data_IF_898131859187
#
_entry.id   IF_898131859187
#
_cell.length_a   1.000
_cell.length_b   1.000
_cell.length_c   1.000
_cell.angle_alpha   90.00
_cell.angle_beta   90.00
_cell.angle_gamma   90.00
#
_symmetry.space_group_name_H-M   'P 1'
#
loop_
_entity.id
_entity.type
_entity.pdbx_description
1 polymer ?
#
# COMPACT_ATOMS: atom_id res chain seq x y z
N UNK A 1 5.96 -12.82 14.78
CA UNK A 1 7.97 -12.56 15.59
C UNK A 1 8.08 -11.48 15.30
N UNK A 2 9.76 -10.73 16.21
CA UNK A 2 10.14 -9.58 16.25
C UNK A 2 11.06 -9.16 15.10
N UNK A 3 11.60 -8.24 14.54
CA UNK A 3 11.75 -7.98 13.40
C UNK A 3 13.34 -7.28 13.75
N UNK A 4 14.11 -8.01 14.58
CA UNK A 4 15.19 -7.92 15.28
C UNK A 4 16.74 -8.21 14.71
N UNK A 5 16.70 -8.77 13.58
CA UNK A 5 17.67 -10.14 12.98
C UNK A 5 18.44 -9.35 11.97
N UNK A 6 19.74 -8.38 12.18
CA UNK A 6 20.37 -7.23 11.43
C UNK A 6 21.07 -7.49 10.32
N UNK A 7 21.09 -7.51 9.24
CA UNK A 7 22.09 -7.82 8.09
C UNK A 7 23.10 -7.20 8.13
N UNK A 8 24.21 -8.46 8.19
CA UNK A 8 25.83 -7.30 8.56
C UNK A 8 26.07 -6.61 7.31
N UNK A 9 25.29 -7.02 6.03
CA UNK A 9 25.98 -5.96 4.94
C UNK A 9 25.35 -5.05 4.35
N UNK A 10 23.79 -4.31 4.80
CA UNK A 10 23.19 -3.51 4.51
C UNK A 10 22.33 -3.27 5.76
N UNK A 11 22.43 -3.89 6.75
CA UNK A 11 22.19 -3.17 7.81
C UNK A 11 20.37 -3.03 8.16
N UNK A 12 19.48 -3.89 7.26
CA UNK A 12 18.15 -4.17 6.74
C UNK A 12 17.85 -5.15 8.12
N UNK A 13 16.42 -5.22 8.73
CA UNK A 13 16.22 -5.99 9.74
C UNK A 13 15.54 -7.46 8.81
N UNK A 14 15.44 -8.09 9.48
CA UNK A 14 14.55 -9.58 8.95
C UNK A 14 14.15 -10.21 10.41
N UNK A 15 12.65 -10.65 10.03
CA UNK A 15 13.06 -12.03 10.91
C UNK A 15 13.52 -12.85 11.03
N UNK A 16 13.86 -13.55 11.97
CA UNK A 16 14.58 -14.56 12.00
C UNK A 16 14.13 -15.94 11.37
N UNK A 17 12.85 -16.01 11.01
CA UNK A 17 12.53 -17.13 9.55
C UNK A 17 12.92 -16.81 8.50
N UNK A 18 13.64 -15.81 8.39
CA UNK A 18 13.86 -15.51 6.51
C UNK A 18 15.33 -15.23 6.42
N UNK A 19 16.06 -15.98 7.69
CA UNK A 19 17.43 -16.50 7.42
C UNK A 19 17.53 -17.43 6.38
N UNK A 20 18.37 -18.00 5.85
CA UNK A 20 19.30 -18.67 4.76
C UNK A 20 19.52 -19.80 5.25
N UNK A 21 18.97 -21.07 4.69
CA UNK A 21 18.27 -22.41 5.06
C UNK A 21 19.29 -23.03 5.28
N UNK A 22 20.84 -22.59 4.86
CA UNK A 22 21.92 -23.16 5.10
C UNK A 22 22.84 -22.23 6.45
N UNK A 23 22.40 -20.98 6.99
CA UNK A 23 22.75 -20.37 7.87
C UNK A 23 22.19 -21.28 9.19
N UNK A 24 23.49 -21.16 10.35
CA UNK A 24 22.88 -21.25 11.51
C UNK A 24 22.10 -20.35 12.24
N UNK A 25 21.54 -20.68 13.28
CA UNK A 25 21.18 -19.89 14.58
C UNK A 25 21.94 -18.71 14.90
N UNK A 26 23.31 -19.51 15.29
CA UNK A 26 24.45 -18.68 15.81
C UNK A 26 25.41 -17.61 14.74
N UNK A 27 24.86 -18.10 13.25
CA UNK A 27 25.67 -17.37 12.21
C UNK A 27 24.43 -17.22 11.50
N UNK A 28 23.31 -16.66 11.59
CA UNK A 28 22.11 -16.18 10.43
C UNK A 28 22.35 -15.13 9.43
N UNK A 29 22.58 -15.66 8.18
CA UNK A 29 23.06 -15.30 7.09
C UNK A 29 21.47 -14.61 6.15
N UNK A 30 21.65 -13.88 6.10
CA UNK A 30 20.16 -12.89 5.26
C UNK A 30 20.85 -12.34 3.78
N UNK A 31 19.91 -12.51 2.66
CA UNK A 31 20.44 -12.32 1.24
C UNK A 31 19.13 -11.89 0.24
N UNK A 32 17.72 -11.46 1.47
CA UNK A 32 16.78 -10.87 0.35
C UNK A 32 17.14 -9.65 -0.27
N UNK A 33 17.69 -8.76 0.53
CA UNK A 33 17.74 -7.07 0.64
C UNK A 33 18.84 -7.11 -0.57
N UNK A 34 20.25 -7.30 -0.29
CA UNK A 34 21.61 -7.32 -0.45
C UNK A 34 22.15 -8.56 -1.45
N UNK A 35 21.22 -9.31 -1.97
CA UNK A 35 21.70 -10.28 -2.51
C UNK A 35 23.25 -11.19 -1.69
N UNK A 36 23.73 -10.92 -0.02
CA UNK A 36 24.43 -11.32 0.44
C UNK A 36 25.80 -10.25 0.62
N UNK A 37 25.35 -9.16 0.82
CA UNK A 37 26.46 -7.86 -0.03
C UNK A 37 26.94 -7.84 -1.51
N UNK A 38 26.54 -8.52 -2.49
CA UNK A 38 26.65 -8.37 -3.67
C UNK A 38 25.61 -7.22 -4.26
N UNK A 39 25.03 -6.75 -3.86
CA UNK A 39 23.83 -6.09 -4.26
C UNK A 39 24.58 -4.65 -3.51
N UNK A 40 25.04 -3.54 -3.45
CA UNK A 40 25.22 -1.92 -3.28
C UNK A 40 23.80 -1.04 -2.89
N UNK A 41 22.85 -1.50 -2.14
CA UNK A 41 21.44 -0.33 -1.72
C UNK A 41 21.91 1.36 -2.11
N UNK A 42 21.40 1.73 -2.24
CA UNK A 42 21.40 3.20 -2.09
C UNK A 42 21.21 3.55 -0.96
N UNK A 43 21.80 4.85 0.02
CA UNK A 43 20.85 5.04 0.94
C UNK A 43 19.46 5.22 1.24
N UNK A 44 19.42 4.83 2.35
CA UNK A 44 17.89 5.61 2.56
C UNK A 44 17.89 6.63 2.72
N UNK A 45 17.14 7.14 1.91
CA UNK A 45 16.93 8.81 2.35
C UNK A 45 15.81 9.05 2.99
N UNK A 46 15.98 9.93 4.14
CA UNK A 46 14.86 10.81 5.32
C UNK A 46 13.97 11.34 4.00
N UNK A 47 12.42 10.82 4.20
CA UNK A 47 11.73 11.12 3.78
C UNK A 47 11.61 12.47 3.24
N UNK A 48 11.50 12.93 2.46
CA UNK A 48 11.89 14.04 1.75
C UNK A 48 10.14 15.46 2.79
N UNK A 49 9.32 14.38 3.39
CA UNK A 49 7.96 14.89 3.69
C UNK A 49 7.63 14.45 5.72
N UNK A 50 8.26 15.28 6.23
CA UNK A 50 8.75 14.86 7.39
C UNK A 50 6.92 14.93 8.43
N UNK A 51 6.06 15.80 8.17
CA UNK A 51 4.59 15.49 8.01
C UNK A 51 4.11 13.82 7.68
N UNK A 52 4.23 13.77 6.83
CA UNK A 52 3.98 12.16 6.04
C UNK A 52 4.53 11.15 7.36
N UNK A 53 5.89 11.24 7.90
CA UNK A 53 6.17 10.27 8.46
C UNK A 53 5.72 10.46 10.06
N UNK A 54 5.20 11.62 10.37
CA UNK A 54 4.52 11.71 11.86
C UNK A 54 3.70 11.32 12.05
N UNK A 55 2.81 11.39 10.69
CA UNK A 55 1.44 11.27 10.66
C UNK A 55 1.23 9.17 11.05
N UNK A 56 2.62 8.34 10.55
CA UNK A 56 2.80 6.96 10.55
C UNK A 56 3.55 6.93 12.29
N UNK A 57 4.17 7.88 12.78
CA UNK A 57 4.96 7.35 14.03
C UNK A 57 4.79 7.98 15.29
N UNK A 58 3.84 9.09 14.96
CA UNK A 58 3.45 10.11 16.35
C UNK A 58 2.31 9.26 17.07
N UNK A 59 1.86 9.96 18.34
CA UNK A 59 0.91 9.29 19.04
C UNK A 59 0.09 10.65 19.11
N UNK A 60 -0.20 11.35 18.43
CA UNK A 60 -1.41 12.51 18.21
C UNK A 60 -2.68 12.35 17.76
N UNK A 61 -3.54 13.16 17.37
CA UNK A 61 -4.84 12.20 17.03
C UNK A 61 -5.02 12.36 15.99
N UNK A 62 -3.95 13.28 15.03
CA UNK A 62 -4.28 13.03 13.35
C UNK A 62 -3.56 11.81 13.12
N UNK A 63 -2.28 11.55 13.78
CA UNK A 63 -1.69 10.48 13.08
C UNK A 63 -2.57 8.74 13.86
N UNK A 64 -3.56 8.74 14.62
CA UNK A 64 -3.63 7.74 15.50
C UNK A 64 -5.44 7.94 14.02
N UNK A 65 -5.86 8.79 13.57
CA UNK A 65 -7.36 8.53 12.84
C UNK A 65 -6.45 8.61 11.23
N UNK A 66 -5.29 8.59 10.86
CA UNK A 66 -4.54 8.84 9.91
C UNK A 66 -4.47 7.31 9.72
N UNK A 67 -4.06 6.35 10.74
CA UNK A 67 -3.70 5.20 10.31
C UNK A 67 -5.03 4.17 10.77
N UNK A 68 -5.45 4.58 11.44
CA UNK A 68 -6.99 4.06 11.58
C UNK A 68 -7.68 3.93 10.23
N UNK A 69 -7.60 4.80 9.42
CA UNK A 69 -8.01 5.09 7.91
C UNK A 69 -7.42 4.89 7.01
N UNK A 70 -6.09 4.62 6.91
CA UNK A 70 -5.10 4.60 6.20
C UNK A 70 -5.47 3.82 4.67
N UNK A 71 -6.29 2.58 4.48
CA UNK A 71 -6.94 1.83 3.55
C UNK A 71 -7.73 2.66 2.92
N UNK A 72 -8.76 4.03 3.29
CA UNK A 72 -9.54 4.59 2.77
C UNK A 72 -8.64 5.53 2.10
N UNK A 73 -7.49 6.33 2.78
CA UNK A 73 -6.81 7.35 2.25
C UNK A 73 -6.16 6.98 0.91
N UNK A 74 -5.44 5.40 0.86
CA UNK A 74 -4.75 4.98 0.21
C UNK A 74 -5.56 4.59 -1.37
N UNK A 75 -6.69 3.90 -1.07
CA UNK A 75 -7.66 3.88 -1.91
C UNK A 75 -8.00 4.99 -2.92
N UNK A 76 -8.61 5.73 -1.89
CA UNK A 76 -8.89 6.89 -2.20
C UNK A 76 -8.29 8.08 -3.63
N UNK A 77 -6.82 7.64 -3.20
CA UNK A 77 -5.69 8.54 -3.74
C UNK A 77 -5.27 6.74 -4.89
N UNK A 78 -5.44 5.97 -4.96
CA UNK A 78 -5.68 4.85 -5.57
C UNK A 78 -5.79 5.63 -6.87
N UNK A 79 -4.44 5.12 -8.01
CA UNK A 79 -4.90 5.79 -9.56
C UNK A 79 -5.78 4.63 -10.31
N UNK A 80 -5.81 3.65 -9.91
CA UNK A 80 -6.10 2.25 -10.72
C UNK A 80 -7.54 1.29 -9.72
N UNK A 81 -8.56 1.39 -9.83
CA UNK A 81 -9.42 0.74 -8.83
C UNK A 81 -9.30 -0.76 -9.79
N UNK A 82 -9.25 -2.44 -8.90
CA UNK A 82 -9.08 -3.21 -9.12
C UNK A 82 -10.84 -3.87 -9.39
N UNK A 83 -10.99 -4.71 -10.10
CA UNK A 83 -12.47 -5.15 -10.85
C UNK A 83 -12.03 -6.41 -10.62
N UNK A 84 -12.80 -7.72 -9.40
CA UNK A 84 -12.92 -8.79 -10.03
C UNK A 84 -14.20 -9.50 -9.86
N UNK A 85 -14.36 -10.58 -10.74
CA UNK A 85 -15.75 -11.38 -10.08
C UNK A 85 -15.39 -12.28 -9.42
N UNK A 86 -15.26 -11.78 -7.32
CA UNK A 86 -15.18 -12.87 -6.61
C UNK A 86 -16.17 -14.20 -5.94
N UNK A 87 -15.58 -15.26 -6.25
CA UNK A 87 -16.13 -16.39 -5.74
C UNK A 87 -16.01 -16.34 -4.43
N UNK A 88 -17.33 -15.94 -3.66
CA UNK A 88 -17.59 -15.74 -2.06
C UNK A 88 -17.47 -17.60 -1.30
N UNK A 89 -17.67 -18.51 -2.15
CA UNK A 89 -17.57 -19.71 -1.41
C UNK A 89 -16.05 -20.10 -0.75
N UNK A 90 -14.97 -19.27 -0.42
CA UNK A 90 -13.95 -19.76 -0.11
C UNK A 90 -13.08 -18.47 1.18
N UNK A 91 -14.17 -17.54 1.40
CA UNK A 91 -14.13 -17.12 2.70
C UNK A 91 -13.81 -17.73 3.97
N UNK A 92 -12.87 -18.03 4.46
CA UNK A 92 -12.93 -18.32 5.71
C UNK A 92 -12.42 -17.50 7.19
N UNK A 93 -12.75 -17.83 8.02
CA UNK A 93 -13.24 -17.29 9.90
C UNK A 93 -12.22 -16.30 9.76
N UNK A 94 -10.68 -16.14 9.30
CA UNK A 94 -9.65 -15.83 10.25
C UNK A 94 -9.29 -14.84 9.83
N UNK A 95 -9.01 -14.90 8.12
CA UNK A 95 -8.17 -13.96 6.70
C UNK A 95 -9.72 -13.58 5.60
N UNK A 96 -9.58 -12.70 5.31
CA UNK A 96 -10.40 -12.83 3.88
C UNK A 96 -9.85 -12.97 2.93
N UNK A 97 -9.57 -14.18 2.26
CA UNK A 97 -9.17 -14.02 1.29
C UNK A 97 -10.29 -14.62 -0.37
N UNK A 98 -9.83 -13.56 -1.08
CA UNK A 98 -10.76 -13.92 -2.53
C UNK A 98 -9.85 -14.57 -3.67
N UNK A 99 -10.04 -15.58 -4.29
CA UNK A 99 -9.56 -16.30 -5.13
C UNK A 99 -9.92 -15.75 -6.87
N UNK A 100 -8.90 -15.02 -7.75
CA UNK A 100 -9.29 -14.83 -8.73
C UNK A 100 -8.70 -15.70 -9.98
N UNK A 101 -9.28 -15.79 -10.88
CA UNK A 101 -8.81 -16.61 -11.81
C UNK A 101 -8.95 -15.87 -13.54
N UNK A 102 -8.04 -16.38 -14.18
CA UNK A 102 -7.47 -15.05 -15.30
C UNK A 102 -6.57 -14.52 -15.47
N UNK A 103 -6.30 -13.75 -16.38
CA UNK A 103 -5.41 -12.65 -16.49
C UNK A 103 -5.84 -11.22 -15.59
N UNK A 104 -5.35 -10.43 -15.11
CA UNK A 104 -5.54 -9.19 -14.80
C UNK A 104 -5.04 -8.41 -15.93
N UNK A 105 -6.25 -7.37 -15.95
CA UNK A 105 -6.03 -6.37 -16.87
C UNK A 105 -6.37 -5.09 -16.50
N UNK A 106 -5.42 -3.99 -16.49
CA UNK A 106 -5.49 -2.85 -16.41
C UNK A 106 -6.56 -2.05 -17.62
N UNK A 107 -7.36 -1.77 -17.18
CA UNK A 107 -8.48 -0.63 -17.93
C UNK A 107 -8.42 0.71 -17.82
N UNK A 108 -6.93 1.31 -18.82
CA UNK A 108 -7.06 2.54 -18.74
C UNK A 108 -7.76 3.45 -19.75
N UNK A 109 -9.06 4.26 -19.57
CA UNK A 109 -9.74 4.75 -19.77
C UNK A 109 -9.13 5.93 -21.12
N UNK A 110 -9.75 6.60 -21.66
CA UNK A 110 -9.44 8.21 -22.16
C UNK A 110 -8.89 8.72 -21.31
N UNK A 111 -7.56 9.63 -21.73
CA UNK A 111 -6.97 10.60 -20.59
C UNK A 111 -7.87 11.95 -20.38
N UNK A 112 -8.97 12.09 -21.93
CA UNK A 112 -9.59 13.32 -22.07
C UNK A 112 -11.16 12.73 -22.01
N UNK A 113 -12.32 13.45 -21.49
CA UNK A 113 -13.50 13.01 -21.59
C UNK A 113 -13.73 13.24 -22.45
N UNK A 114 -14.63 12.37 -23.54
CA UNK A 114 -15.42 13.10 -24.60
C UNK A 114 -16.46 14.32 -23.97
N UNK A 115 -16.42 14.33 -25.34
CA UNK A 115 -17.38 16.41 -25.49
C UNK A 115 -18.47 15.58 -24.32
N UNK A 116 -19.35 16.37 -23.59
CA UNK A 116 -20.46 15.95 -22.71
C UNK A 116 -20.74 14.83 -21.63
N UNK A 117 -19.19 14.01 -21.79
CA UNK A 117 -18.81 13.19 -20.60
C UNK A 117 -18.45 13.19 -19.25
N UNK A 118 -18.84 12.81 -18.42
CA UNK A 118 -18.55 13.20 -16.85
C UNK A 118 -17.17 12.39 -16.47
N UNK A 119 -15.61 13.54 -16.09
CA UNK A 119 -14.38 13.08 -15.61
C UNK A 119 -15.02 11.54 -15.45
N UNK A 120 -13.69 10.34 -15.14
CA UNK A 120 -13.92 9.14 -14.69
C UNK A 120 -12.35 9.07 -14.34
N UNK A 121 -12.39 8.10 -13.51
CA UNK A 121 -10.88 7.56 -13.32
C UNK A 121 -9.37 8.42 -13.10
N UNK A 122 -8.46 8.48 -14.01
CA UNK A 122 -7.32 9.12 -14.25
C UNK A 122 -7.63 10.53 -14.56
N UNK A 123 -8.73 10.97 -15.55
CA UNK A 123 -9.08 12.27 -15.60
C UNK A 123 -9.48 13.24 -14.74
N UNK A 124 -9.92 12.38 -13.70
CA UNK A 124 -10.19 13.48 -12.50
C UNK A 124 -8.77 13.70 -11.89
N UNK A 125 -7.68 13.10 -11.57
CA UNK A 125 -6.26 13.87 -11.48
C UNK A 125 -6.14 14.56 -12.01
N UNK A 126 -6.29 15.06 -13.70
CA UNK A 126 -5.93 15.70 -14.65
C UNK A 126 -6.28 17.03 -14.73
N UNK A 127 -7.62 16.67 -14.72
CA UNK A 127 -8.64 17.61 -15.68
C UNK A 127 -9.37 18.77 -14.74
N UNK A 128 -9.57 18.58 -13.33
CA UNK A 128 -9.50 19.71 -12.24
C UNK A 128 -9.74 19.12 -10.76
N UNK A 129 -8.12 19.24 -10.24
CA UNK A 129 -7.46 19.22 -9.23
C UNK A 129 -8.94 19.48 -7.89
N UNK A 130 -9.31 20.34 -8.03
CA UNK A 130 -9.80 20.91 -6.79
C UNK A 130 -11.18 20.19 -6.68
N UNK A 131 -11.80 20.45 -8.39
CA UNK A 131 -13.71 19.28 -8.31
C UNK A 131 -13.18 17.92 -7.66
N UNK A 132 -11.87 17.53 -7.85
CA UNK A 132 -11.80 16.21 -7.33
C UNK A 132 -11.48 16.13 -5.83
N UNK A 133 -10.86 17.06 -5.47
CA UNK A 133 -10.44 16.49 -3.98
C UNK A 133 -11.68 16.62 -3.13
N UNK A 134 -12.47 17.66 -3.77
CA UNK A 134 -14.36 17.74 -3.20
C UNK A 134 -14.85 16.37 -3.33
N UNK A 135 -14.59 16.02 -4.62
CA UNK A 135 -15.43 14.68 -4.62
C UNK A 135 -14.43 13.27 -3.92
N UNK A 136 -13.22 13.41 -3.76
CA UNK A 136 -12.84 12.65 -3.00
C UNK A 136 -13.25 12.47 -1.10
N UNK A 137 -13.11 14.21 -0.42
CA UNK A 137 -13.97 14.33 0.34
C UNK A 137 -15.48 13.72 1.08
N UNK A 138 -16.14 13.71 -0.39
CA UNK A 138 -17.49 13.10 -0.14
C UNK A 138 -17.46 11.47 -0.16
N UNK A 139 -16.77 10.91 -0.54
CA UNK A 139 -16.70 9.41 -0.51
C UNK A 139 -16.35 9.00 0.63
N UNK A 140 -15.27 9.53 1.43
CA UNK A 140 -14.38 9.73 2.75
C UNK A 140 -15.88 9.62 3.81
N UNK A 141 -16.92 10.32 3.44
CA UNK A 141 -17.98 10.55 4.33
C UNK A 141 -18.98 9.47 4.48
N UNK A 142 -19.28 9.20 3.19
CA UNK A 142 -19.69 7.51 2.71
C UNK A 142 -19.41 6.51 2.87
N UNK A 143 -18.46 6.07 3.47
CA UNK A 143 -17.79 4.75 3.35
C UNK A 143 -17.74 4.48 5.07
N UNK A 144 -17.76 5.54 5.95
CA UNK A 144 -17.90 5.96 7.51
C UNK A 144 -19.64 5.08 7.63
N UNK A 145 -20.29 5.58 7.07
CA UNK A 145 -21.59 4.86 6.99
C UNK A 145 -22.47 3.51 6.27
N UNK A 146 -21.15 2.67 5.78
CA UNK A 146 -21.44 2.37 5.72
C UNK A 146 -21.07 0.18 6.25
N UNK A 147 -20.60 1.16 7.14
CA UNK A 147 -20.44 -0.08 8.47
C UNK A 147 -21.10 -0.07 9.86
N UNK A 148 -22.35 -0.57 9.40
CA UNK A 148 -22.99 -1.00 10.35
C UNK A 148 -23.61 -2.54 9.82
#
# INVERSE_FOLDING_TARGET
GSIDQMCLHCGAKFWLCEKDRNSSLSSSRFAMYCAGGKLRLPPVFDSPFPYLLDLYTSSHSDAISFCKNIRAYNGILACSSFGANIDKSFQGQDVSNFKIHGQIYHHIGSLLPDEGQNLIFTQLYIYDTNHENSNRFHVMHDDASAEI
#
